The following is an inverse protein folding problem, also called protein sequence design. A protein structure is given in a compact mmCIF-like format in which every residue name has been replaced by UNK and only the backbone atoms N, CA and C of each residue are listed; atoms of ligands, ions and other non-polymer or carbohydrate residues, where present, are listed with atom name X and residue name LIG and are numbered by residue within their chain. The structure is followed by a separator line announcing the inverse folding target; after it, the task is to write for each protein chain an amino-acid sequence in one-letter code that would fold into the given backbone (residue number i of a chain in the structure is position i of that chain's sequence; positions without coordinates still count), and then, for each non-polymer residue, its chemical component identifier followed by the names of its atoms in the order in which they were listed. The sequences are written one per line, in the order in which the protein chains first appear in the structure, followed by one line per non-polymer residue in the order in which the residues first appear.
data_IF_213618401164
#
_entry.id   IF_213618401164
#
_cell.length_a   1.000
_cell.length_b   1.000
_cell.length_c   1.000
_cell.angle_alpha   90.00
_cell.angle_beta   90.00
_cell.angle_gamma   90.00
#
_symmetry.space_group_name_H-M   'P 1'
#
loop_
_entity.id
_entity.type
_entity.pdbx_description
1 polymer ?
#
# COMPACT_ATOMS: atom_id res chain seq x y z
N UNK A 1 39.41 17.97 7.70
CA UNK A 1 38.61 16.89 8.58
C UNK A 1 38.84 15.87 7.82
N UNK A 2 39.72 14.73 8.15
CA UNK A 2 40.53 13.68 7.59
C UNK A 2 39.16 13.04 7.36
N UNK A 3 39.17 12.49 5.54
CA UNK A 3 38.33 11.62 5.41
C UNK A 3 38.77 10.35 5.51
N UNK A 4 38.06 9.69 7.02
CA UNK A 4 38.14 8.20 7.14
C UNK A 4 37.40 7.44 5.70
N UNK A 5 38.83 7.02 5.41
CA UNK A 5 38.76 5.65 4.07
C UNK A 5 37.90 4.79 5.11
N UNK A 6 36.90 4.25 4.44
CA UNK A 6 36.78 2.75 4.74
C UNK A 6 37.13 1.91 4.67
N UNK A 7 37.64 1.06 5.24
CA UNK A 7 38.44 -0.31 5.31
C UNK A 7 37.57 -0.62 3.91
N UNK A 8 38.32 -1.04 2.75
CA UNK A 8 38.12 -1.77 1.97
C UNK A 8 37.66 -3.27 2.32
N UNK A 9 36.43 -3.82 1.73
CA UNK A 9 36.20 -5.48 2.36
C UNK A 9 36.46 -6.17 1.42
N UNK A 10 38.04 -6.75 2.66
CA UNK A 10 39.28 -7.95 2.11
C UNK A 10 38.36 -9.20 2.44
N UNK A 11 37.67 -9.15 1.20
CA UNK A 11 36.75 -10.57 1.05
C UNK A 11 38.28 -11.81 0.90
N UNK A 12 38.85 -12.27 1.40
CA UNK A 12 39.73 -13.45 1.43
C UNK A 12 39.79 -13.68 -0.75
N UNK A 13 40.40 -13.55 -1.01
CA UNK A 13 40.71 -13.84 -2.35
C UNK A 13 40.65 -15.57 -3.13
N UNK A 14 39.42 -16.40 -2.49
CA UNK A 14 39.83 -17.94 -2.24
C UNK A 14 39.75 -18.06 -3.70
N UNK A 15 39.78 -17.48 -4.70
CA UNK A 15 40.09 -17.73 -6.36
C UNK A 15 41.71 -17.97 -6.34
N UNK A 16 43.17 -17.25 -6.01
CA UNK A 16 44.11 -17.51 -6.03
C UNK A 16 44.62 -18.83 -5.04
N UNK A 17 44.01 -19.55 -4.31
CA UNK A 17 43.97 -20.27 -3.39
C UNK A 17 43.83 -21.60 -3.64
N UNK A 18 44.84 -22.93 -3.38
CA UNK A 18 44.64 -24.01 -3.68
C UNK A 18 42.93 -24.70 -2.68
N UNK A 19 43.07 -25.74 -3.08
CA UNK A 19 41.35 -26.69 -2.41
C UNK A 19 41.79 -26.72 -1.15
N UNK A 20 43.07 -27.57 -0.67
CA UNK A 20 43.89 -27.89 0.43
C UNK A 20 44.08 -26.31 1.43
N UNK A 21 44.41 -25.37 0.52
CA UNK A 21 44.57 -24.15 2.04
C UNK A 21 42.91 -24.12 2.81
N UNK A 22 41.81 -23.63 1.73
CA UNK A 22 40.42 -23.17 1.80
C UNK A 22 39.95 -24.81 2.80
N UNK A 23 40.24 -25.70 2.73
CA UNK A 23 39.58 -26.99 3.09
C UNK A 23 40.28 -26.63 5.04
N UNK A 24 41.65 -26.29 5.05
CA UNK A 24 41.91 -25.90 6.06
C UNK A 24 41.43 -25.30 6.66
N UNK A 25 41.12 -23.71 6.23
CA UNK A 25 41.01 -21.99 6.41
C UNK A 25 39.83 -22.66 7.28
N UNK A 26 38.76 -23.30 6.19
CA UNK A 26 37.08 -23.38 6.87
C UNK A 26 36.90 -25.11 7.84
N UNK A 27 38.18 -25.90 7.96
CA UNK A 27 38.27 -26.98 8.76
C UNK A 27 37.03 -27.75 8.34
N UNK A 28 37.01 -27.74 7.37
CA UNK A 28 35.86 -28.38 6.48
C UNK A 28 36.55 -29.85 6.17
N UNK A 29 35.69 -31.20 5.38
CA UNK A 29 36.38 -32.39 4.83
C UNK A 29 35.49 -32.29 3.32
N UNK A 30 35.80 -32.23 2.44
CA UNK A 30 35.28 -32.58 0.66
C UNK A 30 34.30 -33.94 0.93
N UNK A 31 34.81 -35.13 1.74
CA UNK A 31 33.88 -35.90 1.74
C UNK A 31 32.49 -36.28 2.20
N UNK A 32 33.38 -35.33 3.98
CA UNK A 32 32.08 -35.99 4.89
C UNK A 32 31.05 -34.45 5.57
N UNK A 33 31.95 -33.20 4.60
CA UNK A 33 31.50 -31.76 4.91
C UNK A 33 31.56 -31.33 6.93
N UNK A 34 30.75 -30.65 6.38
CA UNK A 34 30.74 -29.98 7.97
C UNK A 34 29.65 -30.67 8.91
N UNK A 35 30.61 -30.71 10.03
CA UNK A 35 29.40 -31.77 11.28
C UNK A 35 28.55 -30.81 11.33
N UNK A 36 27.23 -31.08 11.83
CA UNK A 36 25.93 -30.66 11.85
C UNK A 36 25.86 -29.63 13.50
N UNK A 37 26.78 -29.11 14.60
CA UNK A 37 26.97 -28.95 15.21
C UNK A 37 28.00 -27.78 15.34
N UNK A 38 29.23 -27.94 14.15
CA UNK A 38 29.41 -26.77 13.68
C UNK A 38 28.44 -25.97 12.73
N UNK A 39 28.01 -26.40 11.67
CA UNK A 39 27.26 -25.75 10.84
C UNK A 39 26.26 -24.97 11.96
N UNK A 40 25.96 -25.37 12.75
CA UNK A 40 24.33 -24.68 13.73
C UNK A 40 25.06 -23.97 14.73
N UNK A 41 26.88 -24.15 15.40
CA UNK A 41 27.48 -22.88 16.05
C UNK A 41 28.00 -21.43 14.74
N UNK A 42 28.32 -21.87 13.61
CA UNK A 42 28.49 -21.05 12.46
C UNK A 42 27.37 -20.16 12.31
N UNK A 43 26.14 -20.90 11.88
CA UNK A 43 24.84 -20.05 11.91
C UNK A 43 24.37 -18.94 12.96
N UNK A 44 24.56 -19.32 14.00
CA UNK A 44 24.04 -18.26 15.05
C UNK A 44 25.52 -17.29 15.19
N UNK A 45 26.73 -17.24 14.66
CA UNK A 45 27.84 -16.19 14.13
C UNK A 45 27.38 -14.98 13.22
N UNK A 46 27.79 -16.48 12.29
CA UNK A 46 27.56 -15.84 10.86
C UNK A 46 26.19 -15.93 10.61
N UNK A 47 25.55 -14.67 10.14
CA UNK A 47 23.87 -14.48 9.94
C UNK A 47 23.78 -15.58 8.69
N UNK A 48 22.73 -15.73 8.35
CA UNK A 48 21.65 -16.22 7.91
C UNK A 48 22.15 -15.90 6.09
N UNK A 49 22.30 -16.92 5.39
CA UNK A 49 22.27 -16.95 3.62
C UNK A 49 21.51 -16.23 3.08
N UNK A 50 20.53 -14.96 3.58
CA UNK A 50 19.78 -14.14 3.13
C UNK A 50 20.46 -12.29 3.08
N UNK A 51 19.67 -12.00 2.53
CA UNK A 51 20.06 -10.54 1.95
C UNK A 51 19.11 -9.70 3.71
N UNK A 52 20.01 -9.17 4.52
CA UNK A 52 19.30 -8.36 5.74
C UNK A 52 17.97 -7.81 5.18
N UNK A 53 16.59 -7.61 5.73
CA UNK A 53 15.75 -7.56 5.23
C UNK A 53 15.15 -6.62 6.76
N UNK A 54 15.68 -5.80 7.81
CA UNK A 54 15.60 -5.93 8.70
C UNK A 54 13.93 -5.64 8.95
N UNK A 55 12.90 -6.03 10.01
CA UNK A 55 11.83 -6.31 9.68
C UNK A 55 11.38 -4.69 10.81
N UNK A 56 10.84 -3.84 10.10
CA UNK A 56 10.27 -2.46 10.89
C UNK A 56 9.17 -2.96 11.77
N UNK A 57 9.73 -2.43 13.27
CA UNK A 57 8.84 -2.60 14.22
C UNK A 57 7.55 -2.16 14.08
N UNK A 58 6.29 -2.95 14.49
CA UNK A 58 5.11 -2.55 14.20
C UNK A 58 4.68 -1.44 14.61
N UNK A 59 5.19 -1.17 15.74
CA UNK A 59 4.70 0.32 16.83
C UNK A 59 5.72 1.37 15.62
N UNK A 60 6.39 1.53 14.91
CA UNK A 60 7.38 2.33 14.43
C UNK A 60 6.49 2.79 12.83
N UNK A 61 5.85 2.00 12.57
CA UNK A 61 4.68 1.63 11.42
C UNK A 61 3.76 2.23 11.94
N UNK A 62 3.23 2.50 13.11
CA UNK A 62 1.77 3.55 14.00
C UNK A 62 2.21 4.67 13.69
N UNK A 63 3.39 5.00 14.51
CA UNK A 63 4.27 6.23 14.92
C UNK A 63 4.13 6.59 13.00
N UNK A 64 4.71 6.41 12.18
CA UNK A 64 4.91 6.81 10.80
C UNK A 64 3.62 7.30 10.19
N UNK A 65 2.58 7.26 11.11
CA UNK A 65 1.28 7.14 9.93
C UNK A 65 0.34 8.55 10.65
N UNK A 66 1.75 9.19 11.80
CA UNK A 66 1.05 10.54 12.43
C UNK A 66 2.36 11.43 12.02
N UNK A 67 3.47 11.14 10.99
CA UNK A 67 3.96 12.15 10.59
C UNK A 67 3.59 12.37 8.73
N UNK A 68 2.88 13.30 9.14
CA UNK A 68 1.96 13.27 7.55
C UNK A 68 1.18 15.13 7.78
N UNK A 69 1.86 15.65 7.13
CA UNK A 69 1.43 17.29 7.30
C UNK A 69 -0.33 17.52 7.43
N UNK A 70 -0.84 16.72 6.94
CA UNK A 70 -2.04 16.74 7.04
C UNK A 70 -2.51 16.84 8.67
N UNK A 71 -1.94 15.26 8.68
CA UNK A 71 -2.28 15.23 9.67
C UNK A 71 -1.87 16.03 11.25
N UNK A 72 -0.88 16.44 10.95
CA UNK A 72 -0.37 17.38 11.85
C UNK A 72 -1.53 19.10 11.98
N UNK A 73 -1.82 19.38 10.48
CA UNK A 73 -3.05 20.14 10.36
C UNK A 73 -4.10 20.04 11.49
N UNK A 74 -4.27 19.00 11.25
CA UNK A 74 -5.73 18.47 12.17
C UNK A 74 -5.21 17.83 13.29
N UNK A 75 -4.38 17.73 13.97
CA UNK A 75 -4.05 17.76 15.33
C UNK A 75 -3.61 19.29 16.18
N UNK A 76 -3.55 20.01 15.29
CA UNK A 76 -3.66 21.85 15.12
C UNK A 76 -4.39 22.07 15.43
N UNK A 77 -5.33 21.97 14.53
CA UNK A 77 -7.07 22.18 14.45
C UNK A 77 -7.84 21.38 16.09
N UNK A 78 -7.71 20.60 16.26
CA UNK A 78 -8.41 19.99 17.49
C UNK A 78 -8.17 20.36 18.84
N UNK A 79 -6.60 20.58 18.77
CA UNK A 79 -6.06 21.54 19.99
C UNK A 79 -6.50 23.14 20.12
N UNK A 80 -6.75 23.53 18.97
CA UNK A 80 -7.08 24.82 18.42
C UNK A 80 -9.22 25.07 19.34
N UNK A 81 -9.57 23.48 18.87
CA UNK A 81 -11.00 23.77 19.11
C UNK A 81 -11.18 23.02 20.59
N UNK A 82 -10.43 22.51 21.22
CA UNK A 82 -10.28 21.90 22.59
C UNK A 82 -9.94 23.59 23.48
N UNK A 83 -8.90 24.14 23.37
CA UNK A 83 -8.64 25.59 24.16
C UNK A 83 -9.61 26.23 23.82
N UNK A 84 -10.61 26.40 22.48
CA UNK A 84 -11.90 27.23 22.68
C UNK A 84 -13.10 26.67 23.39
N UNK A 85 -13.30 25.39 24.10
CA UNK A 85 -13.83 24.58 25.04
C UNK A 85 -14.60 24.22 24.62
N UNK A 86 -14.86 23.91 22.82
CA UNK A 86 -15.27 23.20 21.98
C UNK A 86 -15.42 21.73 22.28
N UNK A 87 -15.66 20.95 22.74
CA UNK A 87 -15.18 19.58 23.25
C UNK A 87 -15.91 18.21 21.90
N UNK A 88 -17.26 18.92 22.01
CA UNK A 88 -17.89 18.19 20.64
C UNK A 88 -17.03 17.81 19.37
N UNK A 89 -16.67 19.25 18.95
CA UNK A 89 -15.87 19.25 17.69
C UNK A 89 -14.54 18.85 17.55
N UNK A 90 -13.56 19.27 19.03
CA UNK A 90 -12.86 18.71 19.18
C UNK A 90 -12.48 17.33 19.45
N UNK A 91 -13.36 16.70 19.80
CA UNK A 91 -13.65 14.96 19.80
C UNK A 91 -14.09 14.57 18.42
N UNK A 92 -14.50 14.65 17.78
CA UNK A 92 -15.15 14.32 16.01
C UNK A 92 -13.91 14.41 15.78
N UNK A 93 -12.91 15.46 15.52
CA UNK A 93 -11.40 15.50 15.20
C UNK A 93 -10.71 14.42 14.92
N UNK A 94 -10.64 14.50 16.79
CA UNK A 94 -9.71 13.47 17.05
C UNK A 94 -10.13 12.03 16.90
N UNK A 95 -11.05 11.77 16.70
CA UNK A 95 -11.94 9.90 16.48
C UNK A 95 -11.25 10.52 14.47
N UNK A 96 -11.62 10.81 14.10
CA UNK A 96 -11.56 11.40 12.54
C UNK A 96 -9.99 10.66 12.24
N UNK A 97 -9.41 11.69 13.05
CA UNK A 97 -7.23 11.37 13.16
C UNK A 97 -6.92 10.08 13.48
N UNK A 98 -7.58 9.52 14.92
CA UNK A 98 -7.48 7.97 15.18
C UNK A 98 -8.04 6.91 14.01
N UNK A 99 -9.14 7.16 13.25
CA UNK A 99 -9.71 6.22 12.62
C UNK A 99 -8.39 5.95 11.28
N UNK A 100 -8.76 7.32 10.72
CA UNK A 100 -7.52 7.37 9.37
C UNK A 100 -5.93 6.51 9.97
N UNK A 101 -5.42 7.12 11.24
CA UNK A 101 -4.26 6.02 11.97
C UNK A 101 -4.15 4.65 11.93
N UNK A 102 -5.53 4.10 12.27
CA UNK A 102 -6.21 2.62 12.63
C UNK A 102 -5.84 1.85 11.15
N UNK A 103 -7.05 2.64 10.39
CA UNK A 103 -6.97 2.49 9.18
C UNK A 103 -5.29 2.19 7.97
N UNK A 104 -4.72 3.37 8.33
CA UNK A 104 -3.39 3.18 7.51
C UNK A 104 -2.74 1.97 8.59
N UNK A 105 -2.18 2.12 9.44
CA UNK A 105 -2.02 0.88 10.21
C UNK A 105 -2.03 -0.52 9.88
N UNK A 106 -3.77 -0.67 10.07
CA UNK A 106 -4.31 -2.43 9.35
C UNK A 106 -3.86 -2.37 7.97
N UNK A 107 -3.33 -1.45 6.89
CA UNK A 107 -3.16 -1.46 5.83
C UNK A 107 -1.80 -2.11 5.95
N UNK A 108 -1.00 -1.00 6.22
CA UNK A 108 0.58 -1.50 6.12
C UNK A 108 1.20 -2.45 6.86
N UNK A 109 0.45 -3.26 8.04
CA UNK A 109 0.86 -4.47 8.45
C UNK A 109 -0.20 -5.65 7.61
N UNK A 110 -1.15 -5.43 6.92
CA UNK A 110 -1.44 -6.54 5.46
C UNK A 110 -0.33 -6.63 4.94
N UNK A 111 -0.15 -5.72 4.11
CA UNK A 111 1.01 -5.44 3.09
C UNK A 111 2.10 -6.23 3.18
N UNK A 112 3.11 -5.82 4.64
CA UNK A 112 3.83 -6.32 4.97
C UNK A 112 3.97 -8.14 5.37
N UNK A 113 3.11 -8.40 5.49
CA UNK A 113 2.54 -9.73 6.29
C UNK A 113 2.91 -10.65 4.61
N UNK A 114 1.93 -9.64 3.90
CA UNK A 114 1.88 -10.90 2.30
C UNK A 114 3.63 -10.23 1.45
N UNK A 115 3.83 -9.46 1.70
CA UNK A 115 5.37 -9.28 0.87
C UNK A 115 5.99 -10.84 1.78
N UNK A 116 6.69 -10.35 3.22
CA UNK A 116 7.46 -11.98 4.37
C UNK A 116 6.90 -13.22 3.69
N UNK A 117 5.48 -13.41 3.21
CA UNK A 117 4.76 -14.83 3.05
C UNK A 117 5.65 -15.25 1.62
N UNK A 118 5.72 -14.30 0.87
CA UNK A 118 6.32 -14.22 -0.30
C UNK A 118 7.96 -14.76 -0.36
N UNK A 119 8.51 -13.67 0.51
CA UNK A 119 9.95 -13.59 0.56
C UNK A 119 10.28 -15.44 1.00
N UNK A 120 9.42 -15.63 1.97
CA UNK A 120 9.69 -17.50 3.01
C UNK A 120 9.32 -18.20 1.46
N UNK A 121 8.38 -18.35 0.58
CA UNK A 121 7.99 -19.15 -0.65
C UNK A 121 8.45 -19.34 -1.17
N UNK A 122 10.28 -18.73 -1.66
CA UNK A 122 11.08 -18.33 -2.75
C UNK A 122 12.34 -18.57 -2.02
N UNK A 123 12.56 -19.30 -1.15
CA UNK A 123 13.77 -19.68 -0.80
C UNK A 123 14.20 -21.32 -0.95
N UNK A 124 15.32 -21.50 -2.18
CA UNK A 124 15.92 -22.48 -2.91
C UNK A 124 16.07 -23.13 -1.92
N UNK A 125 16.36 -24.23 -2.19
CA UNK A 125 16.27 -25.62 -2.00
C UNK A 125 17.63 -25.84 -2.16
N UNK A 126 18.94 -26.89 -1.26
CA UNK A 126 20.15 -26.53 -2.13
C UNK A 126 20.74 -28.22 -1.20
N UNK A 127 21.87 -29.53 -1.88
CA UNK A 127 22.32 -29.97 -1.50
C UNK A 127 23.31 -29.87 -0.71
N UNK A 128 24.16 -30.44 0.12
CA UNK A 128 24.76 -30.69 1.22
C UNK A 128 25.13 -31.46 1.54
N UNK A 129 26.73 -31.60 1.88
CA UNK A 129 27.38 -32.55 2.70
C UNK A 129 27.22 -32.54 4.44
N UNK A 130 27.03 -33.32 4.82
CA UNK A 130 26.92 -33.07 6.40
C UNK A 130 27.00 -34.23 6.85
N UNK A 131 27.98 -34.20 8.25
CA UNK A 131 28.02 -35.55 8.66
C UNK A 131 28.46 -36.35 7.90
N UNK A 132 29.10 -36.43 6.66
CA UNK A 132 28.91 -37.71 5.38
C UNK A 132 27.64 -38.11 4.85
N UNK A 133 26.79 -37.29 5.33
CA UNK A 133 25.82 -37.52 4.28
C UNK A 133 24.87 -36.61 3.32
N UNK A 134 24.74 -36.65 2.12
CA UNK A 134 23.82 -35.22 1.08
C UNK A 134 22.90 -35.18 1.91
N UNK A 135 22.75 -33.95 2.56
CA UNK A 135 20.88 -33.85 3.21
C UNK A 135 20.41 -32.49 2.08
N UNK A 136 19.63 -32.56 1.89
CA UNK A 136 18.67 -31.51 1.57
C UNK A 136 18.13 -30.68 2.68
N UNK A 137 18.40 -29.24 2.36
CA UNK A 137 18.42 -27.99 2.93
C UNK A 137 18.00 -26.64 2.58
N UNK A 138 17.59 -25.99 2.94
CA UNK A 138 17.05 -24.34 2.82
C UNK A 138 18.42 -23.90 2.77
N UNK A 139 18.89 -23.17 1.41
CA UNK A 139 20.07 -22.38 1.38
C UNK A 139 19.80 -21.01 1.64
N UNK A 140 18.57 -20.97 2.39
CA UNK A 140 18.85 -19.64 3.93
C UNK A 140 19.80 -20.10 5.04
N UNK A 141 20.01 -21.37 5.44
CA UNK A 141 20.70 -21.84 6.43
C UNK A 141 21.93 -22.32 6.23
N UNK A 142 22.53 -22.06 4.74
CA UNK A 142 23.76 -22.23 4.36
C UNK A 142 24.63 -21.74 5.19
N UNK A 143 26.39 -21.96 5.71
CA UNK A 143 27.13 -21.33 6.03
C UNK A 143 28.07 -21.20 5.65
N UNK A 144 29.26 -20.69 5.99
CA UNK A 144 30.97 -20.41 5.63
C UNK A 144 31.69 -22.12 5.44
N UNK A 145 31.95 -22.33 4.74
CA UNK A 145 32.81 -24.09 4.81
C UNK A 145 31.83 -25.21 4.65
N UNK A 146 30.52 -24.85 4.40
CA UNK A 146 29.40 -25.72 4.10
C UNK A 146 29.67 -26.46 2.87
N UNK A 147 29.92 -27.59 2.32
CA UNK A 147 30.15 -28.28 1.05
C UNK A 147 29.20 -29.02 0.44
N UNK A 148 28.64 -27.69 -0.50
CA UNK A 148 27.68 -27.73 -1.60
C UNK A 148 27.79 -28.71 -2.81
N UNK A 149 26.63 -29.65 -3.60
CA UNK A 149 27.05 -30.58 -4.42
C UNK A 149 25.48 -30.11 -5.51
N UNK A 150 26.55 -29.36 -6.18
CA UNK A 150 25.67 -28.88 -7.60
C UNK A 150 25.24 -29.91 -8.57
N UNK A 151 24.41 -29.67 -9.30
CA UNK A 151 24.11 -30.30 -10.10
C UNK A 151 23.64 -29.76 -11.66
N UNK A 152 23.45 -30.21 -12.76
CA UNK A 152 22.24 -29.35 -14.00
C UNK A 152 21.17 -28.75 -13.56
N UNK A 153 20.08 -27.71 -13.46
CA UNK A 153 19.03 -27.84 -13.01
C UNK A 153 18.77 -26.44 -12.29
N UNK A 154 20.75 -26.95 -11.09
CA UNK A 154 20.38 -26.05 -9.95
C UNK A 154 20.70 -24.63 -9.88
N UNK A 155 20.54 -23.57 -9.34
CA UNK A 155 21.03 -22.23 -8.73
C UNK A 155 21.95 -22.69 -7.99
N UNK A 156 22.83 -22.13 -7.77
CA UNK A 156 24.19 -21.71 -7.62
C UNK A 156 23.66 -20.74 -5.91
N UNK A 157 23.59 -21.44 -4.88
CA UNK A 157 22.65 -20.68 -3.41
C UNK A 157 23.71 -20.04 -2.91
N UNK A 158 25.14 -20.05 -2.73
CA UNK A 158 25.74 -19.14 -2.53
C UNK A 158 27.13 -18.83 -2.82
N UNK A 159 28.35 -18.09 -2.59
CA UNK A 159 29.46 -17.81 -3.25
C UNK A 159 30.42 -19.43 -2.74
N UNK A 160 30.77 -20.18 -3.77
CA UNK A 160 31.57 -21.50 -3.69
C UNK A 160 32.88 -21.27 -4.24
N UNK A 161 34.07 -21.98 -3.53
CA UNK A 161 34.78 -22.50 -3.84
C UNK A 161 35.27 -24.01 -4.88
N UNK A 162 35.21 -23.83 -6.06
CA UNK A 162 35.16 -24.91 -6.56
C UNK A 162 35.44 -26.49 -6.30
N UNK A 163 36.11 -27.55 -5.98
CA UNK A 163 37.23 -28.49 -5.24
C UNK A 163 37.33 -30.07 -6.12
N UNK A 164 35.81 -30.04 -7.06
CA UNK A 164 35.68 -31.60 -7.57
C UNK A 164 34.32 -31.27 -8.67
N UNK A 165 34.90 -31.34 -10.05
CA UNK A 165 34.13 -31.16 -11.17
C UNK A 165 34.26 -32.21 -12.26
N UNK A 166 33.04 -32.35 -12.95
CA UNK A 166 32.28 -33.44 -13.91
C UNK A 166 31.34 -32.37 -15.17
N UNK A 167 32.27 -32.20 -15.66
CA UNK A 167 32.13 -31.06 -17.29
C UNK A 167 31.31 -30.06 -16.61
N UNK A 168 31.01 -29.40 -15.26
CA UNK A 168 30.49 -28.31 -15.07
C UNK A 168 30.45 -27.61 -15.69
N UNK A 169 29.57 -26.64 -16.27
CA UNK A 169 28.66 -25.01 -16.83
C UNK A 169 28.06 -24.58 -16.16
N UNK A 170 28.09 -22.99 -15.93
CA UNK A 170 27.41 -22.70 -15.03
C UNK A 170 27.41 -21.09 -16.09
N UNK A 171 26.12 -20.44 -16.39
CA UNK A 171 25.44 -19.53 -16.82
C UNK A 171 25.48 -18.16 -15.59
N UNK A 172 26.58 -17.31 -16.00
CA UNK A 172 27.13 -16.10 -15.12
C UNK A 172 25.91 -14.62 -15.45
N UNK A 173 25.18 -14.70 -16.49
CA UNK A 173 24.07 -13.74 -16.83
C UNK A 173 23.72 -12.98 -15.40
N UNK A 174 23.61 -13.38 -14.53
CA UNK A 174 22.68 -12.63 -13.77
C UNK A 174 24.15 -11.62 -13.22
N UNK A 175 25.50 -11.75 -13.16
CA UNK A 175 26.38 -10.80 -12.46
C UNK A 175 27.13 -10.40 -13.70
N UNK A 176 27.29 -11.03 -14.83
CA UNK A 176 28.09 -10.59 -15.86
C UNK A 176 27.37 -9.82 -17.20
N UNK A 177 26.05 -10.54 -17.35
CA UNK A 177 25.31 -9.83 -18.42
C UNK A 177 25.48 -11.13 -19.68
N UNK A 178 26.32 -11.67 -19.83
CA UNK A 178 26.86 -12.47 -21.18
C UNK A 178 25.83 -13.70 -20.64
N UNK A 179 25.03 -14.46 -21.91
CA UNK A 179 24.14 -14.92 -21.70
C UNK A 179 24.83 -16.83 -21.83
N UNK A 180 26.19 -16.96 -22.30
CA UNK A 180 27.38 -17.84 -22.68
C UNK A 180 27.38 -18.63 -21.20
N UNK A 181 27.41 -20.34 -21.36
CA UNK A 181 27.69 -20.61 -20.68
C UNK A 181 29.47 -20.80 -20.02
N UNK A 182 29.76 -20.46 -19.04
CA UNK A 182 31.21 -20.81 -19.07
C UNK A 182 31.67 -22.20 -18.04
N UNK A 183 32.93 -22.88 -18.92
CA UNK A 183 33.22 -23.57 -18.20
C UNK A 183 34.31 -23.26 -16.82
N UNK A 184 34.21 -24.38 -15.97
CA UNK A 184 34.73 -24.01 -14.46
C UNK A 184 36.10 -24.94 -14.66
N UNK A 185 36.93 -24.50 -13.28
CA UNK A 185 37.84 -25.33 -13.69
C UNK A 185 38.52 -25.39 -11.70
N UNK A 186 39.38 -25.96 -11.51
CA UNK A 186 39.86 -25.98 -9.97
C UNK A 186 41.43 -25.31 -9.62
N UNK A 187 41.63 -25.04 -10.51
CA UNK A 187 43.09 -24.59 -10.11
C UNK A 187 43.25 -23.24 -9.88
N UNK A 188 43.86 -22.94 -8.81
CA UNK A 188 43.81 -21.35 -8.66
C UNK A 188 44.41 -20.74 -9.67
N UNK A 189 43.88 -19.18 -9.64
CA UNK A 189 44.33 -18.34 -10.65
C UNK A 189 45.22 -17.48 -10.74
N UNK A 190 45.37 -16.78 -10.97
CA UNK A 190 46.04 -15.66 -10.95
C UNK A 190 45.93 -14.18 -9.46
N UNK A 191 47.05 -13.74 -9.40
CA UNK A 191 46.30 -12.31 -8.43
C UNK A 191 45.81 -11.61 -8.71
N UNK A 192 44.65 -10.71 -9.01
CA UNK A 192 43.62 -9.69 -9.22
C UNK A 192 43.11 -10.50 -10.94
N UNK A 193 42.54 -11.45 -10.71
CA UNK A 193 41.97 -12.06 -11.71
C UNK A 193 40.21 -11.33 -11.44
N UNK A 194 39.65 -10.55 -12.58
CA UNK A 194 38.08 -10.00 -13.08
C UNK A 194 37.23 -11.08 -12.55
N UNK A 195 36.10 -10.75 -11.72
CA UNK A 195 35.05 -11.68 -11.20
C UNK A 195 34.74 -12.59 -12.47
N UNK A 196 34.95 -12.14 -13.56
CA UNK A 196 34.19 -12.70 -14.62
C UNK A 196 34.92 -13.78 -15.47
N UNK A 197 36.11 -13.95 -14.96
CA UNK A 197 37.32 -14.75 -15.30
C UNK A 197 37.45 -15.62 -14.18
N UNK A 198 37.28 -15.44 -12.85
CA UNK A 198 37.52 -16.58 -11.92
C UNK A 198 36.73 -18.00 -11.84
N UNK A 199 36.95 -18.91 -13.01
CA UNK A 199 36.65 -19.97 -13.57
C UNK A 199 36.52 -20.68 -12.38
N UNK A 200 37.62 -20.58 -11.13
CA UNK A 200 37.30 -21.83 -10.24
C UNK A 200 36.45 -21.42 -9.12
N UNK A 201 35.70 -19.97 -8.97
CA UNK A 201 34.37 -19.81 -8.60
C UNK A 201 33.14 -19.98 -8.82
N UNK A 202 32.12 -20.69 -8.44
CA UNK A 202 30.75 -20.73 -8.33
C UNK A 202 29.97 -19.13 -7.77
N UNK A 203 29.39 -18.03 -8.42
CA UNK A 203 28.72 -17.42 -7.85
C UNK A 203 26.92 -17.34 -7.17
N UNK A 204 26.64 -16.92 -6.66
CA UNK A 204 25.32 -17.32 -5.84
C UNK A 204 24.60 -16.79 -6.62
N UNK A 205 23.30 -17.04 -6.88
CA UNK A 205 21.90 -16.93 -7.96
C UNK A 205 22.41 -16.93 -9.87
N UNK A 206 23.72 -17.66 -10.04
CA UNK A 206 24.30 -18.32 -11.14
C UNK A 206 23.45 -19.65 -11.63
N UNK A 207 23.46 -20.12 -12.74
CA UNK A 207 22.14 -21.22 -12.67
C UNK A 207 23.28 -22.39 -13.86
N UNK A 208 23.50 -23.61 -13.24
CA UNK A 208 24.15 -25.01 -13.26
C UNK A 208 23.64 -25.13 -14.94
N UNK A 209 24.24 -25.29 -16.20
CA UNK A 209 23.94 -25.55 -17.39
C UNK A 209 23.91 -26.94 -17.76
N UNK A 210 25.19 -27.61 -17.10
CA UNK A 210 25.73 -28.87 -17.36
C UNK A 210 26.44 -29.05 -16.37
N UNK A 211 26.78 -30.46 -16.23
CA UNK A 211 27.45 -31.27 -15.15
C UNK A 211 27.18 -31.25 -14.49
N UNK A 212 28.20 -31.76 -13.46
CA UNK A 212 27.83 -31.76 -11.40
C UNK A 212 29.32 -31.47 -11.14
N UNK A 213 28.87 -30.76 -9.79
CA UNK A 213 30.38 -30.37 -8.91
C UNK A 213 30.47 -30.54 -7.37
N UNK A 214 31.31 -29.92 -7.00
CA UNK A 214 31.63 -29.62 -5.34
C UNK A 214 32.10 -28.33 -5.11
N UNK A 215 31.07 -27.93 -4.23
CA UNK A 215 31.86 -26.01 -4.40
C UNK A 215 31.96 -26.37 -2.42
N UNK A 216 32.82 -25.63 -1.88
CA UNK A 216 33.17 -25.31 -0.27
C UNK A 216 32.25 -23.59 -0.23
N UNK A 217 31.45 -23.38 0.29
CA UNK A 217 30.64 -21.91 1.13
C UNK A 217 31.82 -21.07 1.09
N UNK A 218 32.25 -20.45 0.71
CA UNK A 218 32.97 -19.01 0.77
C UNK A 218 32.76 -17.86 1.72
N UNK A 219 31.21 -17.61 1.11
CA UNK A 219 30.29 -16.37 1.11
C UNK A 219 28.90 -16.17 1.00
N UNK A 220 28.09 -16.09 2.21
CA UNK A 220 26.87 -15.98 2.08
C UNK A 220 26.18 -14.65 2.38
N UNK A 221 24.93 -14.52 2.54
CA UNK A 221 23.75 -13.34 2.23
C UNK A 221 24.68 -12.18 2.03
N UNK A 222 25.04 -11.08 2.58
CA UNK A 222 25.25 -9.41 2.25
C UNK A 222 26.83 -9.68 1.45
N UNK A 223 27.63 -10.41 1.90
CA UNK A 223 29.20 -11.05 1.87
C UNK A 223 29.34 -11.46 0.51
N UNK A 224 28.46 -12.10 -0.57
CA UNK A 224 28.21 -12.53 -1.62
C UNK A 224 28.53 -11.56 -2.73
N UNK A 225 29.16 -11.78 -3.54
CA UNK A 225 29.01 -10.61 -4.68
C UNK A 225 28.18 -9.84 -5.45
N UNK A 226 26.62 -10.91 -5.44
CA UNK A 226 25.44 -10.57 -5.67
C UNK A 226 24.99 -10.03 -4.53
N UNK A 227 25.37 -10.09 -3.44
CA UNK A 227 25.30 -9.15 -2.48
C UNK A 227 25.33 -7.97 -2.00
N UNK A 228 26.65 -7.64 -2.49
CA UNK A 228 27.45 -6.68 -2.39
C UNK A 228 27.05 -5.71 -3.30
N UNK A 229 26.01 -6.28 -4.76
CA UNK A 229 25.58 -5.17 -5.79
C UNK A 229 24.62 -4.98 -5.13
N UNK A 230 23.36 -5.78 -4.23
CA UNK A 230 22.27 -5.69 -4.27
C UNK A 230 21.96 -4.46 -2.86
N UNK A 231 22.93 -4.93 -1.85
CA UNK A 231 22.93 -3.15 -0.91
C UNK A 231 23.34 -2.26 -1.47
N UNK A 232 24.50 -2.10 -2.16
CA UNK A 232 24.82 -1.00 -2.93
C UNK A 232 23.41 -0.31 -3.83
N UNK A 233 22.85 -1.45 -4.20
CA UNK A 233 21.91 -0.66 -5.30
C UNK A 233 20.28 -0.74 -4.35
N UNK A 234 20.17 -1.32 -3.07
CA UNK A 234 19.26 -1.02 -2.02
C UNK A 234 18.99 0.57 -1.28
N UNK A 235 20.71 0.77 -1.25
CA UNK A 235 20.70 1.76 -0.68
C UNK A 235 20.67 3.28 -1.71
N UNK A 236 20.56 3.18 -3.19
CA UNK A 236 19.82 3.82 -4.02
C UNK A 236 18.18 3.71 -4.36
N UNK A 237 17.68 2.14 -3.72
CA UNK A 237 16.09 1.92 -4.23
C UNK A 237 14.83 3.11 -3.07
N UNK A 238 15.57 3.89 -1.68
CA UNK A 238 14.85 4.44 -1.23
C UNK A 238 13.60 5.20 -2.00
N UNK A 239 13.77 6.10 -3.35
CA UNK A 239 13.47 6.70 -3.86
C UNK A 239 11.85 6.64 -3.86
N UNK A 240 11.02 7.37 -3.56
CA UNK A 240 9.60 7.29 -3.76
C UNK A 240 9.32 7.31 -5.21
N UNK A 241 8.36 6.41 -5.64
CA UNK A 241 8.30 6.15 -7.36
C UNK A 241 7.81 7.65 -7.63
N UNK A 242 7.44 7.71 -9.38
CA UNK A 242 7.24 9.22 -9.99
C UNK A 242 5.87 9.70 -9.24
N UNK A 243 5.01 8.84 -9.37
CA UNK A 243 3.45 8.96 -9.06
C UNK A 243 3.57 9.38 -7.71
N UNK A 244 3.72 9.04 -6.75
CA UNK A 244 3.80 9.16 -5.40
C UNK A 244 4.44 10.52 -4.71
N UNK A 245 5.55 10.95 -5.79
CA UNK A 245 6.22 12.09 -5.72
C UNK A 245 4.91 13.48 -6.39
N UNK A 246 4.39 13.07 -7.31
CA UNK A 246 2.91 14.27 -8.00
C UNK A 246 2.03 14.24 -7.62
N UNK A 247 1.97 12.89 -6.52
CA UNK A 247 0.61 13.10 -5.65
C UNK A 247 0.65 13.67 -4.65
N UNK A 248 1.99 13.42 -3.78
CA UNK A 248 2.42 14.48 -2.97
C UNK A 248 2.49 15.58 -3.44
N UNK A 249 2.91 16.23 -4.08
CA UNK A 249 2.75 17.25 -4.77
C UNK A 249 1.38 18.33 -4.87
N UNK A 250 0.59 17.51 -5.52
CA UNK A 250 -1.17 17.68 -5.99
C UNK A 250 -1.68 17.89 -4.48
N UNK A 251 -1.31 17.03 -3.49
CA UNK A 251 -1.77 16.74 -2.11
C UNK A 251 -1.22 18.18 -1.37
N UNK A 252 0.20 18.53 -1.73
CA UNK A 252 0.74 19.77 -0.70
C UNK A 252 0.51 20.91 -1.57
N UNK A 253 -0.01 21.02 -2.93
CA UNK A 253 -0.44 22.08 -3.28
C UNK A 253 -2.39 22.03 -2.54
N UNK A 254 -2.78 21.57 -2.86
CA UNK A 254 -4.29 21.44 -2.50
C UNK A 254 -4.15 21.94 -1.23
N UNK A 255 -3.56 21.16 -0.22
CA UNK A 255 -3.09 21.69 1.35
C UNK A 255 -3.04 23.54 1.85
N UNK A 256 -1.87 23.62 0.80
CA UNK A 256 -1.76 25.58 0.93
C UNK A 256 -2.50 26.06 0.83
N UNK A 257 -3.73 25.65 -0.76
CA UNK A 257 -4.51 26.61 -1.44
C UNK A 257 -5.65 26.73 0.09
N UNK A 258 -5.91 25.26 0.21
CA UNK A 258 -7.11 25.15 1.42
C UNK A 258 -6.53 26.60 3.02
N UNK A 259 -5.27 25.98 2.92
CA UNK A 259 -4.66 26.99 4.22
C UNK A 259 -4.93 28.69 4.05
N UNK A 260 -4.02 28.99 2.67
CA UNK A 260 -4.26 30.66 1.76
C UNK A 260 -5.78 30.73 2.32
N UNK A 261 -6.68 30.16 1.50
CA UNK A 261 -8.28 30.37 1.47
C UNK A 261 -8.70 30.38 2.59
N UNK A 262 -8.26 29.59 3.73
CA UNK A 262 -8.86 29.81 4.85
C UNK A 262 -8.45 31.28 5.69
N UNK A 263 -6.58 31.26 5.74
CA UNK A 263 -6.50 32.75 5.99
C UNK A 263 -7.14 33.76 5.97
N UNK A 264 -6.97 34.37 4.02
CA UNK A 264 -7.60 34.98 3.40
C UNK A 264 -9.41 35.55 4.55
N UNK A 265 -10.30 34.05 4.59
CA UNK A 265 -11.67 34.18 4.67
C UNK A 265 -11.86 34.63 6.13
N UNK A 266 -10.04 33.62 6.73
CA UNK A 266 -10.69 34.40 8.80
C UNK A 266 -10.31 35.79 8.45
N UNK A 267 -9.53 36.75 8.05
CA UNK A 267 -8.91 38.04 7.81
C UNK A 267 -10.06 38.70 7.21
N UNK A 268 -10.73 38.52 6.27
CA UNK A 268 -12.46 38.81 5.57
C UNK A 268 -13.20 38.92 6.58
N UNK A 269 -13.62 37.48 7.14
CA UNK A 269 -14.52 37.46 8.18
C UNK A 269 -14.37 38.81 9.48
N UNK A 270 -12.96 38.34 9.97
CA UNK A 270 -12.61 39.52 10.95
C UNK A 270 -12.94 41.19 10.37
N UNK A 271 -12.38 41.18 9.80
CA UNK A 271 -12.38 42.88 9.01
C UNK A 271 -14.43 43.09 8.85
N UNK A 272 -15.18 42.11 8.43
CA UNK A 272 -16.96 42.57 7.81
C UNK A 272 -17.25 42.41 9.36
N UNK A 273 -16.63 42.15 10.50
CA UNK A 273 -17.02 42.09 11.65
C UNK A 273 -18.53 41.20 12.02
N UNK A 274 -18.69 40.08 11.07
CA UNK A 274 -19.97 39.50 10.46
C UNK A 274 -20.06 38.25 11.48
N UNK A 275 -19.09 37.91 12.10
CA UNK A 275 -18.99 37.37 13.11
C UNK A 275 -18.04 37.36 14.24
N UNK A 276 -18.37 36.76 15.67
CA UNK A 276 -17.46 37.20 16.70
C UNK A 276 -15.97 35.71 16.38
N UNK A 277 -15.43 36.11 17.25
CA UNK A 277 -13.62 35.64 16.92
C UNK A 277 -14.02 33.92 16.90
N UNK A 278 -14.55 33.78 17.74
CA UNK A 278 -14.59 32.23 18.32
C UNK A 278 -15.36 31.31 17.36
N UNK A 279 -16.62 31.96 16.84
CA UNK A 279 -17.64 31.54 15.85
C UNK A 279 -16.96 31.33 14.67
N UNK A 280 -15.84 32.54 13.91
CA UNK A 280 -15.39 33.16 12.77
C UNK A 280 -14.18 31.60 12.99
N UNK A 281 -13.10 31.37 13.87
CA UNK A 281 -12.32 30.69 13.77
C UNK A 281 -13.05 29.31 14.10
N UNK A 282 -14.00 28.26 14.24
CA UNK A 282 -14.86 27.50 14.38
C UNK A 282 -15.09 26.97 12.67
N UNK A 283 -15.60 28.29 12.47
CA UNK A 283 -15.92 27.80 10.71
C UNK A 283 -15.34 27.88 9.90
N UNK A 284 -14.14 28.27 10.06
CA UNK A 284 -12.60 28.12 9.40
C UNK A 284 -12.23 26.63 9.88
N UNK A 285 -11.93 26.20 10.78
CA UNK A 285 -11.52 25.14 11.12
C UNK A 285 -12.36 23.80 10.46
N UNK A 286 -13.51 24.08 10.22
CA UNK A 286 -14.69 22.98 10.29
C UNK A 286 -14.43 23.33 8.62
N UNK A 287 -14.05 24.11 7.96
CA UNK A 287 -14.01 24.23 6.70
C UNK A 287 -12.54 23.46 5.79
N UNK A 288 -11.39 23.78 6.74
CA UNK A 288 -10.01 22.66 6.92
C UNK A 288 -10.43 21.77 6.98
N UNK A 289 -11.20 20.81 7.56
CA UNK A 289 -11.56 19.69 8.12
C UNK A 289 -12.37 19.16 7.50
N UNK A 290 -13.38 19.67 6.36
CA UNK A 290 -14.19 18.91 5.58
C UNK A 290 -13.97 19.58 3.94
N UNK A 291 -12.20 20.07 4.07
CA UNK A 291 -11.83 20.10 2.65
C UNK A 291 -10.58 19.34 2.24
N UNK A 292 -9.73 18.63 3.70
CA UNK A 292 -8.66 17.83 3.41
C UNK A 292 -8.51 16.60 2.64
N UNK A 293 -8.25 16.12 1.56
CA UNK A 293 -8.42 15.33 0.69
C UNK A 293 -7.54 13.87 1.77
N UNK A 294 -8.17 13.23 2.47
CA UNK A 294 -7.73 12.57 3.64
C UNK A 294 -7.70 10.98 3.15
N UNK A 295 -8.12 10.52 1.78
CA UNK A 295 -8.28 9.65 0.94
C UNK A 295 -7.23 9.14 0.01
N UNK A 296 -6.16 10.11 -0.52
CA UNK A 296 -5.60 9.83 -1.77
C UNK A 296 -4.55 8.96 -1.56
N UNK A 297 -3.89 8.94 -0.16
CA UNK A 297 -2.82 7.81 -0.13
C UNK A 297 -3.39 6.18 -0.21
N UNK A 298 -4.55 6.24 -0.06
CA UNK A 298 -5.53 4.77 0.01
C UNK A 298 -5.91 4.86 -1.57
N UNK A 299 -6.16 6.00 -2.41
CA UNK A 299 -5.75 5.59 -3.81
C UNK A 299 -4.80 4.93 -4.58
N UNK A 300 -3.74 4.77 -3.67
CA UNK A 300 -2.55 4.52 -4.86
C UNK A 300 -2.09 3.09 -4.86
N UNK A 301 -2.72 2.61 -4.14
CA UNK A 301 -2.45 0.74 -3.71
C UNK A 301 -3.64 0.22 -4.77
N UNK A 302 -4.50 0.58 -5.14
CA UNK A 302 -4.87 0.20 -6.48
C UNK A 302 -4.50 0.16 -8.02
N UNK A 303 -4.51 -1.21 -8.37
CA UNK A 303 -3.64 -1.82 -9.68
C UNK A 303 -3.81 -0.05 -11.00
N UNK A 304 -3.10 0.42 -11.71
CA UNK A 304 -3.46 1.60 -12.28
C UNK A 304 -4.32 0.93 -13.46
N UNK A 305 -5.39 1.78 -13.41
CA UNK A 305 -6.70 1.32 -14.61
C UNK A 305 -5.91 1.09 -16.15
N UNK A 306 -6.11 0.83 -17.21
CA UNK A 306 -5.62 0.67 -18.44
C UNK A 306 -5.56 1.99 -19.07
N UNK A 307 -4.70 2.49 -19.71
CA UNK A 307 -4.51 3.70 -20.22
C UNK A 307 -5.56 4.50 -21.27
N UNK A 308 -6.71 3.16 -22.14
CA UNK A 308 -7.39 3.02 -22.65
C UNK A 308 -9.17 3.23 -22.36
N UNK A 309 -9.43 2.97 -21.83
CA UNK A 309 -10.50 3.37 -20.51
C UNK A 309 -10.80 4.80 -19.95
N UNK A 310 -11.78 5.98 -21.00
CA UNK A 310 -11.72 7.10 -20.45
C UNK A 310 -12.81 6.75 -18.96
N UNK A 311 -12.33 7.34 -18.03
CA UNK A 311 -12.91 7.61 -16.78
C UNK A 311 -14.05 7.41 -16.85
N UNK A 312 -14.49 8.64 -17.58
CA UNK A 312 -15.88 9.23 -17.40
C UNK A 312 -16.49 9.76 -19.02
N UNK A 313 -17.41 9.41 -19.37
CA UNK A 313 -18.03 9.82 -20.66
C UNK A 313 -18.62 11.36 -20.44
N UNK A 314 -18.30 11.90 -21.21
CA UNK A 314 -19.11 13.13 -21.66
C UNK A 314 -20.49 13.05 -21.43
N UNK A 315 -21.79 12.19 -21.48
CA UNK A 315 -22.64 11.22 -20.62
C UNK A 315 -22.92 10.85 -19.32
N UNK A 316 -21.66 10.67 -18.91
CA UNK A 316 -21.45 10.41 -17.04
C UNK A 316 -21.25 11.52 -16.75
N UNK A 317 -21.01 12.53 -17.09
CA UNK A 317 -20.96 14.26 -16.46
C UNK A 317 -21.98 14.78 -16.52
N UNK A 318 -22.97 14.75 -17.96
CA UNK A 318 -24.24 15.30 -17.99
C UNK A 318 -25.13 14.85 -17.01
N UNK A 319 -24.85 13.38 -16.33
CA UNK A 319 -25.98 12.66 -15.76
C UNK A 319 -25.98 12.93 -14.35
N UNK A 320 -24.58 13.32 -13.89
CA UNK A 320 -24.14 13.48 -12.62
C UNK A 320 -24.85 14.92 -12.45
N UNK A 321 -24.36 15.47 -13.46
CA UNK A 321 -25.04 17.10 -13.17
C UNK A 321 -26.33 17.45 -13.06
N UNK A 322 -27.19 16.72 -13.95
CA UNK A 322 -28.65 16.91 -13.90
C UNK A 322 -28.84 16.43 -12.62
N UNK A 323 -28.76 15.13 -12.21
CA UNK A 323 -29.22 14.18 -11.10
C UNK A 323 -29.35 14.86 -9.88
N UNK A 324 -27.52 15.31 -9.95
CA UNK A 324 -27.30 16.96 -8.86
C UNK A 324 -28.38 17.83 -8.29
N UNK A 325 -28.71 18.19 -9.55
CA UNK A 325 -29.80 19.32 -9.67
C UNK A 325 -30.95 18.75 -9.44
N UNK A 326 -31.49 17.93 -9.76
CA UNK A 326 -32.48 17.39 -9.08
C UNK A 326 -32.89 16.81 -7.87
N UNK A 327 -31.45 16.22 -7.06
CA UNK A 327 -31.44 16.33 -5.73
C UNK A 327 -31.95 17.17 -4.97
N UNK A 328 -30.72 18.11 -5.26
CA UNK A 328 -30.74 19.44 -5.16
C UNK A 328 -32.80 20.13 -4.69
N UNK A 329 -33.10 20.39 -5.85
CA UNK A 329 -34.18 20.87 -6.14
C UNK A 329 -35.46 20.10 -5.94
N UNK A 330 -35.39 18.68 -5.09
CA UNK A 330 -36.60 18.07 -4.44
C UNK A 330 -36.30 18.93 -2.72
N UNK A 331 -34.68 18.82 -2.22
CA UNK A 331 -34.78 18.40 -1.26
C UNK A 331 -34.98 20.06 -0.65
N UNK A 332 -34.71 21.15 -1.73
CA UNK A 332 -35.29 22.91 -1.39
C UNK A 332 -36.63 23.11 -1.56
N UNK A 333 -37.23 22.42 -2.83
CA UNK A 333 -38.82 22.03 -2.76
C UNK A 333 -39.36 21.51 -1.22
N UNK A 334 -39.26 20.03 -0.86
CA UNK A 334 -39.43 19.75 0.08
C UNK A 334 -39.61 20.30 1.83
N UNK A 335 -38.09 21.25 1.90
CA UNK A 335 -37.79 22.10 2.95
C UNK A 335 -38.82 23.52 2.46
N UNK A 336 -39.16 23.74 1.97
CA UNK A 336 -39.70 25.06 1.56
C UNK A 336 -40.99 24.91 1.69
N UNK A 337 -42.08 23.78 1.61
CA UNK A 337 -43.18 22.84 1.35
C UNK A 337 -43.44 23.03 3.13
N UNK A 338 -42.54 22.22 4.14
CA UNK A 338 -42.15 22.21 5.21
C UNK A 338 -42.28 23.35 5.74
N UNK A 339 -41.63 24.21 5.52
CA UNK A 339 -41.87 25.44 5.85
C UNK A 339 -43.02 26.20 5.98
N UNK A 340 -43.71 26.39 4.68
CA UNK A 340 -44.75 26.63 4.85
C UNK A 340 -46.16 25.78 5.92
N UNK A 341 -45.91 25.04 5.86
CA UNK A 341 -46.60 23.82 6.68
C UNK A 341 -46.50 23.77 8.77
N UNK A 342 -45.31 25.08 8.55
CA UNK A 342 -44.97 25.66 9.72
C UNK A 342 -44.84 24.29 10.83
N UNK A 343 -43.89 23.24 10.01
CA UNK A 343 -43.01 22.38 10.85
C UNK A 343 -41.59 22.94 11.26
N UNK A 344 -41.21 22.76 12.22
CA UNK A 344 -40.17 23.17 13.03
C UNK A 344 -38.84 22.96 12.26
N UNK A 345 -38.00 23.71 11.93
CA UNK A 345 -36.75 23.98 11.31
C UNK A 345 -35.96 22.72 11.57
N UNK A 346 -35.99 22.07 12.79
CA UNK A 346 -34.70 20.98 12.99
C UNK A 346 -35.10 19.84 12.36
N UNK A 347 -37.16 20.07 12.13
CA UNK A 347 -37.28 18.65 11.38
C UNK A 347 -37.37 18.99 9.89
N UNK A 348 -37.72 20.13 9.33
CA UNK A 348 -37.14 20.49 7.83
C UNK A 348 -36.29 20.04 7.42
N UNK A 349 -34.89 20.50 8.12
CA UNK A 349 -33.49 20.18 8.19
C UNK A 349 -33.37 18.78 7.93
N UNK A 350 -33.91 18.03 8.68
CA UNK A 350 -33.51 16.57 9.09
C UNK A 350 -34.54 16.14 7.58
N UNK A 351 -35.45 16.50 7.18
CA UNK A 351 -36.10 15.89 6.17
C UNK A 351 -35.25 16.10 4.41
N UNK A 352 -34.89 17.43 4.45
CA UNK A 352 -34.08 17.76 3.60
C UNK A 352 -32.73 16.69 3.29
N UNK A 353 -31.88 16.60 4.35
CA UNK A 353 -30.78 16.03 4.23
C UNK A 353 -30.98 14.72 3.91
N UNK A 354 -32.14 13.94 4.34
CA UNK A 354 -32.61 12.26 4.14
C UNK A 354 -32.95 12.35 2.42
N UNK A 355 -33.80 13.55 2.52
CA UNK A 355 -34.08 13.65 0.58
C UNK A 355 -33.15 13.21 0.21
N UNK A 356 -31.31 13.79 0.47
CA UNK A 356 -30.40 13.33 -0.46
C UNK A 356 -29.90 12.59 -0.88
N UNK A 357 -29.78 11.80 0.52
CA UNK A 357 -29.77 10.88 0.97
C UNK A 357 -30.33 9.55 0.33
N UNK A 358 -32.07 9.29 0.27
CA UNK A 358 -31.93 8.69 -0.42
C UNK A 358 -32.51 8.89 -2.14
N UNK A 359 -32.43 9.80 -2.00
CA UNK A 359 -31.89 10.39 -3.64
C UNK A 359 -30.79 9.66 -4.41
N UNK A 360 -29.56 9.67 -3.66
CA UNK A 360 -28.42 8.70 -3.40
C UNK A 360 -28.45 7.44 -3.81
N UNK A 361 -28.79 6.65 -2.88
CA UNK A 361 -29.81 5.40 -2.79
C UNK A 361 -30.09 5.36 -3.97
N UNK A 362 -31.21 6.07 -4.61
CA UNK A 362 -32.19 5.59 -5.71
C UNK A 362 -30.96 5.83 -7.37
N UNK A 363 -30.34 6.76 -7.29
CA UNK A 363 -29.09 6.74 -8.16
C UNK A 363 -27.94 5.87 -8.52
N UNK A 364 -27.79 5.23 -6.91
CA UNK A 364 -26.78 4.35 -7.21
C UNK A 364 -27.39 2.73 -7.69
N UNK A 365 -28.64 2.83 -7.86
CA UNK A 365 -29.42 1.59 -8.27
C UNK A 365 -29.48 1.50 -9.84
N UNK A 366 -29.36 2.86 -10.06
CA UNK A 366 -29.50 3.16 -11.45
C UNK A 366 -28.34 3.28 -12.17
N UNK A 367 -27.35 3.35 -11.58
CA UNK A 367 -26.02 3.51 -12.45
C UNK A 367 -25.10 2.07 -12.75
N UNK A 368 -25.98 1.12 -11.84
CA UNK A 368 -25.24 0.22 -11.52
C UNK A 368 -25.29 -0.81 -12.74
N UNK A 369 -26.39 -0.93 -13.41
CA UNK A 369 -26.65 -2.29 -14.44
C UNK A 369 -27.53 -0.74 -15.75
N UNK A 370 -27.42 -1.60 -17.05
CA UNK A 370 -28.12 -0.93 -18.33
C UNK A 370 -29.26 -1.81 -17.86
N UNK A 371 -30.00 -2.53 -17.06
CA UNK A 371 -31.60 -2.89 -16.84
C UNK A 371 -32.15 -2.14 -16.03
N UNK A 372 -33.25 -2.52 -15.76
CA UNK A 372 -33.89 -1.46 -15.02
C UNK A 372 -33.74 -1.62 -13.55
N UNK A 373 -33.53 -0.67 -12.81
CA UNK A 373 -33.24 -0.67 -11.33
C UNK A 373 -33.76 -1.75 -10.44
N UNK A 374 -35.43 -2.46 -10.31
CA UNK A 374 -35.36 -3.70 -10.10
C UNK A 374 -35.60 -4.61 -10.36
N UNK A 375 -35.37 -4.59 -11.45
CA UNK A 375 -34.87 -6.40 -11.68
C UNK A 375 -34.09 -7.32 -11.01
N UNK A 376 -34.61 -8.48 -11.19
CA UNK A 376 -33.83 -9.55 -10.50
C UNK A 376 -32.52 -9.98 -10.62
N UNK A 377 -31.45 -9.58 -11.95
CA UNK A 377 -30.08 -9.31 -11.84
C UNK A 377 -29.61 -8.44 -11.33
N UNK A 378 -30.52 -7.01 -11.58
CA UNK A 378 -30.30 -5.85 -10.67
C UNK A 378 -29.84 -6.25 -9.06
N UNK A 379 -30.72 -6.86 -8.37
CA UNK A 379 -30.75 -7.48 -6.91
C UNK A 379 -30.32 -8.02 -6.17
N UNK A 380 -29.30 -8.89 -7.44
CA UNK A 380 -28.24 -10.48 -7.12
C UNK A 380 -27.37 -9.98 -7.28
N UNK A 381 -26.31 -9.24 -8.47
CA UNK A 381 -25.37 -8.82 -9.03
C UNK A 381 -24.38 -8.64 -7.82
N UNK A 382 -23.96 -7.80 -6.74
CA UNK A 382 -23.07 -7.94 -5.91
C UNK A 382 -23.54 -7.31 -4.71
N UNK A 383 -22.95 -8.30 -3.90
CA UNK A 383 -23.65 -7.77 -2.48
C UNK A 383 -22.78 -6.69 -2.16
N UNK A 384 -21.95 -6.16 -2.25
CA UNK A 384 -21.01 -4.71 -1.54
C UNK A 384 -22.09 -3.69 -1.35
N UNK A 385 -22.97 -3.71 -2.90
CA UNK A 385 -23.92 -2.48 -3.05
C UNK A 385 -25.06 -2.41 -1.38
N UNK A 386 -24.69 -3.85 -1.52
CA UNK A 386 -25.99 -4.07 -0.24
C UNK A 386 -25.40 -3.64 0.77
N UNK A 387 -24.26 -3.49 0.93
CA UNK A 387 -23.75 -3.58 2.75
C UNK A 387 -23.50 -1.97 2.52
N UNK A 388 -22.76 -1.18 1.27
CA UNK A 388 -23.07 0.44 1.15
C UNK A 388 -24.38 1.17 1.54
N UNK A 389 -25.53 0.26 0.73
CA UNK A 389 -26.83 0.92 1.32
C UNK A 389 -26.98 0.54 2.68
N UNK A 390 -27.01 -0.70 3.16
CA UNK A 390 -27.21 -0.52 4.42
C UNK A 390 -26.20 0.53 5.55
N UNK A 391 -25.15 0.18 5.10
CA UNK A 391 -24.36 1.39 5.57
C UNK A 391 -24.73 2.71 6.04
N UNK A 392 -25.14 3.89 4.26
CA UNK A 392 -25.57 4.47 4.86
C UNK A 392 -27.47 4.65 5.34
N UNK A 393 -28.27 3.74 5.27
CA UNK A 393 -28.88 3.58 6.21
C UNK A 393 -28.96 3.58 8.10
N UNK A 394 -27.90 2.98 8.20
CA UNK A 394 -27.29 2.80 9.56
C UNK A 394 -26.96 3.74 10.11
N UNK A 395 -26.19 5.09 8.95
CA UNK A 395 -25.76 6.31 9.29
C UNK A 395 -26.55 7.10 9.29
N UNK A 396 -27.77 6.95 8.75
CA UNK A 396 -28.96 7.85 8.62
C UNK A 396 -29.88 7.97 10.06
N UNK A 397 -29.89 6.59 10.07
CA UNK A 397 -30.51 6.26 11.10
C UNK A 397 -30.02 7.32 12.55
N UNK A 398 -28.60 6.74 12.94
CA UNK A 398 -27.14 7.37 13.61
C UNK A 398 -27.60 8.41 13.81
N UNK A 399 -27.54 9.47 12.91
CA UNK A 399 -27.45 10.95 11.74
C UNK A 399 -29.18 11.43 12.71
N UNK A 400 -30.04 10.96 12.45
CA UNK A 400 -31.41 11.35 13.14
C UNK A 400 -32.06 10.96 14.63
N UNK A 401 -31.75 10.26 15.15
CA UNK A 401 -32.00 9.29 16.24
C UNK A 401 -31.39 9.98 17.54
N UNK A 402 -29.95 9.69 17.39
CA UNK A 402 -28.74 9.74 18.23
C UNK A 402 -28.65 11.20 18.77
N UNK A 403 -29.09 11.55 19.86
CA UNK A 403 -28.97 12.65 20.54
C UNK A 403 -28.00 13.86 20.75
N UNK A 404 -26.38 12.71 20.35
CA UNK A 404 -25.57 13.63 20.46
C UNK A 404 -25.50 14.49 19.01
N UNK A 405 -25.37 13.88 18.10
CA UNK A 405 -25.85 14.01 16.53
C UNK A 405 -26.99 14.79 16.33
N UNK A 406 -28.16 15.44 17.04
CA UNK A 406 -28.91 16.23 17.23
C UNK A 406 -28.56 17.37 17.59
N UNK A 407 -28.05 17.34 18.83
CA UNK A 407 -27.21 18.32 18.97
C UNK A 407 -25.63 19.35 18.07
N UNK A 408 -25.04 18.41 17.63
CA UNK A 408 -24.04 19.09 16.69
C UNK A 408 -24.72 19.40 15.63
N UNK A 409 -26.04 18.50 14.57
CA UNK A 409 -26.13 18.83 13.51
C UNK A 409 -27.60 19.72 13.36
N UNK A 410 -28.27 19.99 14.43
CA UNK A 410 -29.03 20.64 14.47
C UNK A 410 -30.47 19.56 14.07
N UNK A 411 -30.35 18.75 14.38
CA UNK A 411 -31.41 17.47 13.92
C UNK A 411 -32.58 17.25 14.47
N UNK A 412 -33.73 16.79 14.15
CA UNK A 412 -34.76 16.21 14.78
C UNK A 412 -34.82 14.58 14.41
N UNK A 413 -35.64 13.70 15.45
CA UNK A 413 -35.94 12.38 15.18
C UNK A 413 -37.48 13.12 14.22
N UNK A 414 -37.30 11.94 12.86
CA UNK A 414 -38.53 11.61 12.36
C UNK A 414 -39.83 10.80 12.45
N UNK A 415 -40.68 11.11 11.97
CA UNK A 415 -41.97 10.28 12.08
C UNK A 415 -42.10 9.43 11.12
N UNK A 416 -42.68 8.31 11.05
CA UNK A 416 -43.02 7.44 10.12
C UNK A 416 -43.62 7.81 8.90
N UNK A 417 -44.16 8.99 9.23
CA UNK A 417 -45.20 9.70 8.30
C UNK A 417 -44.35 10.64 7.85
N UNK A 418 -43.05 11.55 8.34
CA UNK A 418 -42.50 12.47 7.93
C UNK A 418 -40.98 11.08 6.76
N UNK A 419 -40.59 10.39 7.21
CA UNK A 419 -40.07 9.36 6.60
C UNK A 419 -40.46 8.87 5.15
N UNK A 420 -41.91 8.47 5.31
CA UNK A 420 -42.40 8.34 4.04
C UNK A 420 -42.59 9.48 3.05
N UNK A 421 -42.48 10.78 3.29
CA UNK A 421 -42.92 12.11 2.88
C UNK A 421 -41.26 11.79 1.73
N UNK A 422 -39.88 11.95 2.53
CA UNK A 422 -38.99 11.75 2.23
C UNK A 422 -38.39 10.57 1.21
N UNK A 423 -39.05 9.39 1.16
CA UNK A 423 -38.79 8.39 0.19
C UNK A 423 -40.05 8.89 -1.06
N UNK A 424 -40.78 9.49 -0.64
CA UNK A 424 -41.54 9.69 -1.96
C UNK A 424 -41.13 10.76 -3.22
N UNK A 425 -40.49 11.97 -2.04
CA UNK A 425 -40.13 13.12 -2.37
C UNK A 425 -38.59 12.93 -3.32
N UNK A 426 -38.30 11.98 -2.72
CA UNK A 426 -36.58 11.41 -3.89
C UNK A 426 -36.97 10.17 -4.75
N UNK A 427 -38.43 9.60 -4.51
CA UNK A 427 -38.46 9.15 -6.43
C UNK A 427 -38.73 9.80 -7.78
N UNK A 428 -38.32 11.43 -7.80
CA UNK A 428 -38.07 12.14 -9.28
C UNK A 428 -36.86 11.72 -9.55
N UNK A 429 -35.88 11.18 -8.49
CA UNK A 429 -34.55 11.03 -8.99
C UNK A 429 -34.32 9.46 -10.18
N UNK A 430 -35.14 8.48 -9.37
CA UNK A 430 -35.51 7.49 -9.41
C UNK A 430 -36.23 7.35 -11.25
N UNK A 431 -37.09 8.04 -11.23
CA UNK A 431 -37.80 8.09 -12.40
C UNK A 431 -37.17 9.09 -13.72
N UNK A 432 -36.65 9.61 -13.72
CA UNK A 432 -35.92 10.53 -14.61
C UNK A 432 -34.72 9.72 -14.77
N UNK A 433 -34.07 9.18 -13.88
CA UNK A 433 -33.00 8.10 -14.35
C UNK A 433 -33.34 6.97 -15.19
N UNK A 434 -34.25 6.58 -14.58
CA UNK A 434 -34.88 5.25 -15.58
C UNK A 434 -35.21 5.57 -16.80
N UNK A 435 -36.32 7.03 -16.80
CA UNK A 435 -36.31 7.36 -18.23
C UNK A 435 -35.69 7.61 -19.01
N UNK A 436 -34.51 8.35 -18.51
CA UNK A 436 -33.29 8.35 -19.23
C UNK A 436 -33.05 7.26 -19.48
N UNK A 437 -32.76 6.39 -19.14
CA UNK A 437 -32.05 4.85 -19.64
C UNK A 437 -33.20 4.17 -20.65
N UNK A 438 -34.62 3.89 -20.81
CA UNK A 438 -35.21 3.41 -21.24
C UNK A 438 -35.48 4.37 -22.89
N UNK A 439 -35.01 5.21 -22.67
CA UNK A 439 -34.76 6.55 -23.49
C UNK A 439 -33.66 6.12 -24.82
N UNK A 440 -33.00 5.97 -23.92
CA UNK A 440 -31.27 5.15 -24.72
C UNK A 440 -31.57 4.05 -25.03
N UNK A 441 -32.22 3.27 -24.54
CA UNK A 441 -32.02 1.63 -24.83
C UNK A 441 -32.83 1.59 -26.02
N UNK A 442 -33.87 2.31 -26.16
CA UNK A 442 -35.13 2.91 -27.64
C UNK A 442 -34.21 3.19 -28.67
N UNK A 443 -33.35 4.06 -28.62
CA UNK A 443 -32.05 4.94 -29.56
C UNK A 443 -31.17 3.97 -29.47
N UNK A 444 -30.58 3.01 -29.42
CA UNK A 444 -29.68 2.32 -29.59
C UNK A 444 -28.25 3.17 -29.08
N UNK A 445 -28.25 4.20 -28.23
CA UNK A 445 -27.05 5.03 -27.53
C UNK A 445 -26.13 3.98 -26.89
N UNK A 446 -25.59 4.17 -27.27
CA UNK A 446 -24.03 3.74 -26.53
C UNK A 446 -24.13 3.63 -24.77
N UNK A 447 -24.41 2.35 -24.17
CA UNK A 447 -24.88 2.20 -22.92
C UNK A 447 -23.45 1.96 -22.41
N UNK A 448 -23.02 2.66 -21.68
CA UNK A 448 -21.91 2.06 -20.69
C UNK A 448 -21.55 0.99 -20.32
#
# INVERSE_FOLDING_TARGET
MSQKEKPKPTSPEFYHQTDQVVIEEFHTDIKTGLTTTTAKARLKKDEYNELDSKPVPKWQILIQQFNNIIIYILMLAAIFTLLMRHYSDSSVITIVIIINALIGFAKEIKASNALEKIKTLLSAETNVYRDGTRTQMLARNLVVGDVVYLEAGDNVPADLRLVDLDNLRIQESALTGESDSVAKTINPLPLNTPISDQTNMAFASTGVTNGSGLGIVVAVGENTEIGKISTTVQDMKHQKSPLTKELDQLGAGISWFIIISSVILFVFGMFLQIYSIPVLAMAIITMIVGLMPEGLPALMQRPPRSKYQKLMNRHDVWQMIYVSLIIAGMALIAFSITERFHIPFFVASTMAVNIIICGKIYYLFNIRTTAPAFSKRVILSNKMAYVSIFAMILLQLIFTYVPFMNGVFSTSGLSITQWLIVVVASLPVLLVSESNKAWRKKHQLPIL
#
